data_IF_207706806334
#
_entry.id   IF_207706806334
#
_cell.length_a   1.000
_cell.length_b   1.000
_cell.length_c   1.000
_cell.angle_alpha   90.00
_cell.angle_beta   90.00
_cell.angle_gamma   90.00
#
_symmetry.space_group_name_H-M   'P 1'
#
loop_
_entity.id
_entity.type
_entity.pdbx_description
1 polymer ?
#
# COMPACT_ATOMS: atom_id res chain seq x y z
N UNK A 1 16.56 59.50 5.90
CA UNK A 1 15.77 58.73 5.84
C UNK A 1 15.93 56.48 6.33
N UNK A 2 15.15 56.49 6.92
CA UNK A 2 15.42 54.76 7.53
C UNK A 2 14.62 54.64 6.69
N UNK A 3 14.63 53.10 6.08
CA UNK A 3 13.96 52.38 5.73
C UNK A 3 13.96 50.83 6.59
N UNK A 4 12.85 51.05 7.41
CA UNK A 4 12.71 49.79 8.49
C UNK A 4 11.87 48.67 7.45
N UNK A 5 12.82 47.63 7.31
CA UNK A 5 12.21 46.62 6.51
C UNK A 5 11.39 45.81 7.40
N UNK A 6 9.96 45.63 7.69
CA UNK A 6 9.67 44.80 8.54
C UNK A 6 9.83 43.25 8.25
N UNK A 7 10.53 42.46 7.87
CA UNK A 7 10.24 41.50 7.88
C UNK A 7 9.25 40.12 8.74
N UNK A 8 8.33 40.15 7.56
CA UNK A 8 6.83 39.64 7.78
C UNK A 8 7.81 38.12 8.18
N UNK A 9 7.74 37.43 9.41
CA UNK A 9 7.90 36.41 9.17
C UNK A 9 6.33 35.50 9.54
N UNK A 10 6.72 34.40 8.26
CA UNK A 10 5.53 33.56 8.05
C UNK A 10 5.34 33.05 9.38
N UNK A 11 3.81 33.28 10.19
CA UNK A 11 3.52 32.56 11.30
C UNK A 11 3.22 30.93 10.75
N UNK A 12 4.13 29.98 10.81
CA UNK A 12 3.65 28.66 10.70
C UNK A 12 2.09 28.24 11.94
N UNK A 13 1.06 28.37 11.15
CA UNK A 13 -0.20 27.90 12.13
C UNK A 13 0.14 26.58 12.20
N UNK A 14 -0.28 25.55 13.21
CA UNK A 14 -0.07 24.57 13.60
C UNK A 14 -1.54 24.33 14.24
N UNK A 15 -2.24 22.98 13.35
CA UNK A 15 -3.74 22.51 13.98
C UNK A 15 -3.03 21.20 14.73
N UNK A 16 -3.59 21.65 15.85
CA UNK A 16 -4.22 20.47 16.93
C UNK A 16 -5.48 19.91 17.58
N UNK A 17 -5.53 18.98 17.00
CA UNK A 17 -6.91 18.25 17.61
C UNK A 17 -6.70 17.09 18.91
N UNK A 18 -7.44 18.15 19.71
CA UNK A 18 -7.34 17.35 20.99
C UNK A 18 -8.95 17.40 21.54
N UNK A 19 -9.81 17.17 20.69
CA UNK A 19 -11.29 16.66 20.68
C UNK A 19 -11.77 16.46 19.28
N UNK A 20 -12.58 15.44 19.75
CA UNK A 20 -13.54 14.92 18.79
C UNK A 20 -13.77 16.16 17.45
N UNK A 21 -13.27 15.80 16.28
CA UNK A 21 -13.83 16.96 15.27
C UNK A 21 -13.98 16.61 14.25
N UNK A 22 -15.35 17.12 13.66
CA UNK A 22 -15.89 16.94 12.15
C UNK A 22 -15.91 17.83 11.42
N UNK A 23 -15.06 18.18 10.05
CA UNK A 23 -15.05 19.01 9.11
C UNK A 23 -15.79 18.26 8.09
N UNK A 24 -16.57 19.35 6.92
CA UNK A 24 -17.58 18.83 6.02
C UNK A 24 -17.26 19.76 5.21
N UNK A 25 -16.46 19.54 4.17
CA UNK A 25 -16.01 20.80 3.10
C UNK A 25 -15.72 19.61 1.33
N UNK A 26 -16.44 20.64 0.66
CA UNK A 26 -16.55 20.50 -0.96
C UNK A 26 -15.42 20.85 -1.50
N UNK A 27 -14.14 21.17 -1.08
CA UNK A 27 -13.18 22.55 -1.90
C UNK A 27 -12.04 21.89 -1.29
N UNK A 28 -11.13 22.63 -0.52
CA UNK A 28 -10.06 21.93 -0.30
C UNK A 28 -9.84 22.68 1.37
N UNK A 29 -8.99 22.04 2.08
CA UNK A 29 -8.82 21.51 3.06
C UNK A 29 -7.02 21.93 3.12
N UNK A 30 -6.45 23.22 3.62
CA UNK A 30 -5.08 23.30 3.93
C UNK A 30 -4.97 23.08 5.25
N UNK A 31 -4.06 22.06 5.86
CA UNK A 31 -3.72 21.92 6.82
C UNK A 31 -2.18 21.71 6.75
N UNK A 32 -1.48 22.79 8.17
CA UNK A 32 0.07 22.65 8.34
C UNK A 32 0.45 22.55 9.95
N UNK A 33 1.33 21.33 9.92
CA UNK A 33 1.54 21.06 11.58
C UNK A 33 0.44 20.47 12.07
N UNK A 34 -0.43 19.18 11.81
CA UNK A 34 -0.93 19.00 12.23
C UNK A 34 -0.58 17.56 13.29
N UNK A 35 -1.49 17.72 14.31
CA UNK A 35 -1.23 16.49 15.40
C UNK A 35 -2.43 16.38 15.91
N UNK A 36 -3.18 15.48 15.89
CA UNK A 36 -4.08 13.88 16.16
C UNK A 36 -3.78 13.89 17.49
N UNK A 37 -4.05 14.07 18.57
CA UNK A 37 -3.95 13.67 20.05
C UNK A 37 -4.59 12.11 20.09
N UNK A 38 -3.85 11.24 21.30
CA UNK A 38 -4.58 9.83 21.48
C UNK A 38 -5.92 10.37 21.96
N UNK A 39 -6.74 9.43 21.62
CA UNK A 39 -8.06 8.81 21.90
C UNK A 39 -9.37 10.03 21.51
N UNK A 40 -8.87 10.87 20.44
CA UNK A 40 -10.25 11.67 19.65
C UNK A 40 -9.36 10.92 17.95
N UNK A 41 -10.65 11.68 17.30
CA UNK A 41 -10.92 11.44 15.87
C UNK A 41 -10.86 12.91 15.63
N UNK A 42 -10.35 12.96 14.27
CA UNK A 42 -10.78 14.20 13.39
C UNK A 42 -10.98 13.45 11.78
N UNK A 43 -12.21 14.03 11.54
CA UNK A 43 -12.90 13.49 10.51
C UNK A 43 -12.98 14.53 9.43
N UNK A 44 -12.50 14.67 8.40
CA UNK A 44 -12.43 15.42 6.56
C UNK A 44 -14.04 14.78 5.93
N UNK A 45 -14.98 15.24 6.14
CA UNK A 45 -15.99 14.95 5.35
C UNK A 45 -16.31 15.41 3.91
N UNK A 46 -16.15 14.50 3.03
CA UNK A 46 -16.82 15.63 1.31
C UNK A 46 -15.93 16.01 1.03
N UNK A 47 -14.28 15.81 1.36
CA UNK A 47 -13.09 16.45 1.07
C UNK A 47 -12.88 16.47 -0.94
N UNK A 48 -13.08 17.39 -1.04
CA UNK A 48 -12.45 16.78 -2.52
C UNK A 48 -11.10 16.71 -2.84
N UNK A 49 -9.93 18.46 -2.17
CA UNK A 49 -8.22 18.03 -1.90
C UNK A 49 -8.30 18.32 -0.65
N UNK A 50 -7.10 17.27 0.13
CA UNK A 50 -6.44 17.84 1.26
C UNK A 50 -5.12 17.99 1.22
N UNK A 51 -4.62 19.10 1.50
CA UNK A 51 -3.33 19.21 1.24
C UNK A 51 -2.31 19.88 2.84
N UNK A 52 -1.88 18.95 3.54
CA UNK A 52 -0.89 18.81 4.90
C UNK A 52 0.51 18.83 4.45
N UNK A 53 1.01 20.22 5.33
CA UNK A 53 2.25 20.71 5.24
C UNK A 53 2.65 20.96 6.47
N UNK A 54 3.91 21.01 6.20
CA UNK A 54 4.96 20.87 7.71
C UNK A 54 4.81 19.52 8.64
N UNK A 55 4.71 19.35 9.61
CA UNK A 55 4.84 17.81 10.14
C UNK A 55 3.39 17.48 10.40
N UNK A 56 3.76 15.95 10.19
CA UNK A 56 2.04 15.44 10.49
C UNK A 56 2.51 14.19 11.56
N UNK A 57 1.67 14.54 12.96
CA UNK A 57 2.06 13.60 13.78
C UNK A 57 0.47 13.11 14.33
N UNK A 58 -0.02 11.83 13.68
CA UNK A 58 -1.29 11.06 14.55
C UNK A 58 -0.79 10.20 15.75
N UNK A 59 -1.45 10.25 17.21
CA UNK A 59 -1.72 9.44 17.97
C UNK A 59 -3.20 8.66 18.16
N UNK A 60 -4.43 9.99 17.26
CA UNK A 60 -5.71 9.41 17.51
C UNK A 60 -6.11 9.01 15.71
N UNK A 61 -7.33 9.61 15.81
CA UNK A 61 -7.90 8.65 14.52
C UNK A 61 -8.19 9.90 13.22
N UNK A 62 -7.45 9.61 12.34
CA UNK A 62 -7.84 10.65 11.01
C UNK A 62 -7.91 10.46 10.16
N UNK A 63 -9.14 10.83 9.52
CA UNK A 63 -9.93 10.51 8.27
C UNK A 63 -10.46 11.32 7.65
N UNK A 64 -10.28 10.91 5.98
CA UNK A 64 -10.51 11.74 5.26
C UNK A 64 -11.52 10.46 4.29
N UNK A 65 -12.70 11.10 3.89
CA UNK A 65 -14.19 10.50 3.45
C UNK A 65 -14.52 11.23 2.91
N UNK A 66 -14.72 10.55 1.27
CA UNK A 66 -15.44 10.81 -0.12
C UNK A 66 -16.76 9.81 0.34
N UNK A 67 -17.70 10.62 -0.27
CA UNK A 67 -19.41 9.66 0.08
C UNK A 67 -20.42 9.92 -1.09
N UNK A 68 -19.71 10.84 -2.23
CA UNK A 68 -19.98 11.33 -3.39
C UNK A 68 -19.59 10.85 -4.30
N UNK A 69 -20.15 10.90 -6.02
CA UNK A 69 -19.09 10.03 -7.06
C UNK A 69 -18.18 11.62 -7.46
N UNK A 70 -17.30 12.01 -6.84
CA UNK A 70 -16.32 13.21 -7.81
C UNK A 70 -15.11 12.76 -6.73
N UNK A 71 -14.06 13.03 -7.52
CA UNK A 71 -12.47 13.06 -7.43
C UNK A 71 -11.74 13.46 -6.19
N UNK A 72 -11.23 12.68 -5.48
CA UNK A 72 -11.08 13.00 -4.41
C UNK A 72 -9.00 12.93 -4.51
N UNK A 73 -8.18 14.01 -3.79
CA UNK A 73 -7.03 14.32 -3.73
C UNK A 73 -6.52 14.27 -2.75
N UNK A 74 -5.40 13.42 -2.15
CA UNK A 74 -4.85 13.82 -1.15
C UNK A 74 -3.26 13.94 -1.09
N UNK A 75 -2.72 14.77 -0.62
CA UNK A 75 -1.15 15.24 -0.63
C UNK A 75 -1.11 15.93 0.63
N UNK A 76 -0.11 14.76 0.97
CA UNK A 76 0.71 15.51 2.43
C UNK A 76 2.12 15.49 2.18
N UNK A 77 2.87 16.57 2.09
CA UNK A 77 4.21 17.00 1.62
C UNK A 77 4.55 17.42 3.17
N UNK A 78 5.32 16.40 3.88
CA UNK A 78 5.68 17.29 5.33
C UNK A 78 7.64 16.87 5.48
N UNK A 79 7.75 17.35 6.65
CA UNK A 79 8.98 17.22 6.78
C UNK A 79 9.20 16.45 7.94
N UNK A 80 8.01 15.74 8.24
CA UNK A 80 8.14 14.44 9.15
C UNK A 80 6.57 13.82 8.78
N UNK A 81 6.60 12.52 9.06
CA UNK A 81 5.16 12.04 9.00
C UNK A 81 5.59 10.82 9.92
N UNK A 82 5.02 11.11 11.53
CA UNK A 82 4.70 9.87 12.30
C UNK A 82 3.22 9.57 12.54
N UNK A 83 3.00 8.19 12.33
CA UNK A 83 1.71 7.81 12.83
C UNK A 83 1.88 6.53 13.82
N UNK A 84 0.95 6.81 14.36
CA UNK A 84 0.74 5.94 15.76
C UNK A 84 -0.49 5.49 15.77
N UNK A 85 -1.56 6.36 15.75
CA UNK A 85 -3.36 5.69 15.57
C UNK A 85 -3.34 5.80 14.14
N UNK A 86 -4.58 5.83 14.00
CA UNK A 86 -5.10 5.39 12.69
C UNK A 86 -5.19 6.90 11.50
N UNK A 87 -4.80 6.53 10.33
CA UNK A 87 -5.22 7.25 9.23
C UNK A 87 -6.01 6.30 7.95
N UNK A 88 -7.24 6.82 7.99
CA UNK A 88 -8.26 6.63 6.95
C UNK A 88 -8.48 7.22 5.88
N UNK A 89 -7.90 6.79 4.77
CA UNK A 89 -8.16 7.80 3.31
C UNK A 89 -9.56 7.11 2.35
N UNK A 90 -10.30 7.40 2.33
CA UNK A 90 -11.36 5.73 1.29
C UNK A 90 -12.38 7.16 0.65
N UNK A 91 -12.30 6.57 -0.23
CA UNK A 91 -12.96 7.05 -1.61
C UNK A 91 -13.45 6.19 -2.51
N UNK A 92 -14.01 4.94 -1.77
CA UNK A 92 -14.42 3.65 -2.54
C UNK A 92 -16.13 4.42 -3.36
N UNK A 93 -16.36 4.86 -2.63
CA UNK A 93 -17.92 5.38 -3.32
C UNK A 93 -17.45 6.49 -4.03
N UNK A 94 -16.52 7.12 -4.68
CA UNK A 94 -16.22 8.20 -5.13
C UNK A 94 -15.91 7.84 -7.08
N UNK A 95 -15.69 8.80 -7.58
CA UNK A 95 -16.18 8.87 -9.50
C UNK A 95 -15.50 9.45 -9.79
N UNK A 96 -14.26 9.28 -10.37
CA UNK A 96 -12.99 10.26 -10.78
C UNK A 96 -11.77 10.25 -10.57
N UNK A 97 -10.96 10.66 -11.00
CA UNK A 97 -8.95 10.56 -10.69
C UNK A 97 -8.80 10.63 -9.25
N UNK A 98 -8.41 9.73 -8.83
CA UNK A 98 -7.89 9.42 -7.17
C UNK A 98 -5.97 9.23 -6.76
N UNK A 99 -5.81 10.37 -5.93
CA UNK A 99 -3.99 10.56 -6.02
C UNK A 99 -3.96 10.50 -4.39
N UNK A 100 -3.72 9.39 -3.73
CA UNK A 100 -2.97 9.33 -1.91
C UNK A 100 -1.75 9.99 -2.24
N UNK A 101 -0.96 10.70 -2.03
CA UNK A 101 0.59 10.68 -1.95
C UNK A 101 1.10 11.05 -0.41
N UNK A 102 1.55 11.02 0.05
CA UNK A 102 2.93 11.24 1.23
C UNK A 102 4.03 11.41 0.53
N UNK A 103 4.87 12.18 0.68
CA UNK A 103 5.71 13.20 0.11
C UNK A 103 6.67 13.67 1.49
N UNK A 104 7.91 12.54 2.18
CA UNK A 104 8.14 13.62 3.39
C UNK A 104 10.07 14.08 2.94
N UNK A 105 10.11 14.74 3.54
CA UNK A 105 11.74 15.60 3.41
C UNK A 105 12.19 14.79 4.55
N UNK A 106 11.66 14.31 5.58
CA UNK A 106 12.24 13.61 6.68
C UNK A 106 12.12 12.16 6.64
N UNK A 107 11.63 11.58 8.18
CA UNK A 107 11.76 10.55 8.29
C UNK A 107 9.98 9.97 8.21
N UNK A 108 9.82 8.81 7.78
CA UNK A 108 8.53 8.01 7.13
C UNK A 108 8.55 7.12 8.70
N UNK A 109 7.78 7.69 9.35
CA UNK A 109 7.42 6.46 10.41
C UNK A 109 6.02 6.01 10.75
N UNK A 110 5.64 4.41 10.26
CA UNK A 110 4.14 4.01 10.81
C UNK A 110 4.49 3.04 11.54
N UNK A 111 3.85 3.32 12.85
CA UNK A 111 3.56 2.43 13.60
C UNK A 111 1.93 1.74 14.20
N UNK A 112 1.16 2.59 13.65
CA UNK A 112 0.01 2.74 13.53
C UNK A 112 -0.76 1.73 12.52
N UNK A 113 -2.07 2.53 11.87
CA UNK A 113 -2.77 1.58 10.90
C UNK A 113 -2.84 3.31 9.68
N UNK A 114 -2.54 2.78 8.46
CA UNK A 114 -3.11 3.14 7.28
C UNK A 114 -3.96 2.50 6.60
N UNK A 115 -4.80 3.01 6.39
CA UNK A 115 -5.75 2.36 4.85
C UNK A 115 -5.93 3.64 4.04
N UNK A 116 -5.97 2.96 2.84
CA UNK A 116 -6.24 4.06 1.72
C UNK A 116 -6.69 2.92 0.70
N UNK A 117 -8.16 3.58 0.41
CA UNK A 117 -9.35 2.73 -0.37
C UNK A 117 -9.54 3.53 -1.57
N UNK A 118 -9.64 3.09 -2.53
CA UNK A 118 -10.11 3.51 -4.00
C UNK A 118 -10.95 2.44 -4.93
N UNK A 119 -12.13 3.41 -5.93
CA UNK A 119 -12.97 2.59 -7.09
C UNK A 119 -12.20 2.51 -8.05
N UNK A 120 -13.79 1.95 -8.81
CA UNK A 120 -13.57 2.18 -10.11
C UNK A 120 -12.99 3.53 -11.00
N UNK A 121 -12.65 4.68 -10.07
CA UNK A 121 -12.32 5.78 -11.02
C UNK A 121 -10.88 5.94 -12.03
N UNK A 122 -10.98 6.70 -13.07
CA UNK A 122 -9.63 6.99 -13.89
C UNK A 122 -9.08 7.30 -13.48
N UNK A 123 -7.55 5.91 -13.50
CA UNK A 123 -6.86 6.19 -12.57
C UNK A 123 -5.73 6.42 -13.45
N UNK A 124 -5.18 7.60 -13.85
CA UNK A 124 -3.86 7.52 -15.18
C UNK A 124 -2.56 8.15 -13.40
N UNK A 125 -1.57 7.26 -14.28
CA UNK A 125 -0.45 7.16 -13.15
C UNK A 125 -0.33 6.33 -12.17
N UNK A 126 0.02 6.71 -10.59
CA UNK A 126 0.11 6.04 -9.71
C UNK A 126 -0.47 6.41 -8.07
N UNK A 127 -1.75 6.01 -8.10
CA UNK A 127 -2.63 6.62 -6.66
C UNK A 127 -2.49 6.60 -5.53
N UNK A 128 -1.67 5.53 -5.30
CA UNK A 128 -0.90 5.26 -3.77
C UNK A 128 0.62 5.58 -3.97
N UNK A 129 0.89 6.30 -3.66
CA UNK A 129 2.49 6.93 -3.32
C UNK A 129 3.04 6.97 -2.02
N UNK A 130 3.90 6.47 -1.22
CA UNK A 130 4.17 6.92 0.36
C UNK A 130 6.42 7.20 -0.41
N UNK A 131 6.50 8.20 -0.24
CA UNK A 131 7.96 8.72 -0.57
C UNK A 131 8.62 9.38 0.73
N UNK A 132 9.68 8.68 1.27
CA UNK A 132 10.05 9.97 2.56
C UNK A 132 12.02 9.90 1.76
N UNK A 133 12.52 11.53 2.15
CA UNK A 133 13.75 10.93 1.24
C UNK A 133 14.82 11.16 2.52
N UNK A 134 14.43 10.58 3.80
CA UNK A 134 15.61 10.64 4.90
C UNK A 134 14.96 9.24 5.30
N UNK A 135 14.25 8.89 5.76
CA UNK A 135 14.12 7.00 6.45
C UNK A 135 12.71 6.88 5.75
N UNK A 136 12.71 5.90 6.07
CA UNK A 136 11.25 4.95 5.76
C UNK A 136 11.50 3.84 6.35
N UNK A 137 10.10 3.62 7.60
CA UNK A 137 9.83 2.45 8.65
C UNK A 137 8.28 2.58 8.65
N UNK A 138 7.99 0.99 8.70
CA UNK A 138 6.54 0.37 8.77
C UNK A 138 7.00 -0.86 10.06
N UNK A 139 6.45 -0.41 10.88
CA UNK A 139 5.88 -1.29 12.48
C UNK A 139 4.97 -1.89 12.91
N UNK A 140 3.91 -1.36 11.61
CA UNK A 140 2.28 -1.23 11.75
C UNK A 140 1.70 -2.09 10.53
N UNK A 141 0.49 -1.37 9.89
CA UNK A 141 0.02 -1.64 9.39
C UNK A 141 -0.30 -0.74 8.20
N UNK A 142 -0.02 -1.38 6.70
CA UNK A 142 -0.55 -0.03 5.68
C UNK A 142 -1.15 -0.90 4.96
N UNK A 143 -2.72 -0.68 4.42
CA UNK A 143 -2.85 -1.36 3.36
C UNK A 143 -3.24 -0.57 1.95
N UNK A 144 -3.45 -0.82 0.86
CA UNK A 144 -3.57 -0.31 -0.35
C UNK A 144 -5.04 -1.15 -0.75
N UNK A 145 -5.87 -0.58 -1.00
CA UNK A 145 -7.01 -1.35 -2.02
C UNK A 145 -7.60 -0.49 -2.98
N UNK A 146 -7.92 -1.28 -4.41
CA UNK A 146 -8.98 -1.20 -5.06
C UNK A 146 -10.25 -1.65 -4.91
N UNK A 147 -11.30 -1.25 -4.87
CA UNK A 147 -12.47 -2.22 -4.78
C UNK A 147 -13.25 -2.31 -5.95
N UNK A 148 -12.98 -1.61 -7.04
CA UNK A 148 -13.65 -2.49 -8.10
C UNK A 148 -12.18 -1.66 -9.40
N UNK A 149 -12.80 -2.20 -10.45
CA UNK A 149 -11.65 -1.90 -11.90
C UNK A 149 -10.67 -2.69 -12.19
N UNK A 150 -9.61 -2.74 -12.68
CA UNK A 150 -8.34 -3.04 -12.89
C UNK A 150 -7.46 -2.60 -12.11
N UNK A 151 -6.59 -3.49 -11.23
CA UNK A 151 -5.37 -3.35 -10.49
C UNK A 151 -4.69 -2.26 -10.91
N UNK A 152 -4.06 -1.22 -9.74
CA UNK A 152 -3.75 -0.04 -9.66
C UNK A 152 -2.08 0.13 -9.39
N UNK A 153 -1.26 0.78 -9.27
CA UNK A 153 0.26 1.12 -9.04
C UNK A 153 -0.01 1.06 -7.85
N UNK A 154 0.98 0.86 -6.70
CA UNK A 154 1.42 1.83 -5.50
C UNK A 154 2.63 1.71 -5.77
N UNK A 155 3.81 3.11 -5.16
CA UNK A 155 5.20 3.13 -5.18
C UNK A 155 5.21 3.47 -3.56
N UNK A 156 6.30 3.15 -3.17
CA UNK A 156 6.94 3.07 -2.13
C UNK A 156 8.31 3.18 -2.15
N UNK A 157 8.56 4.42 -1.72
CA UNK A 157 10.43 4.24 -1.92
C UNK A 157 10.57 5.29 -1.11
N UNK A 158 12.37 5.33 -0.84
CA UNK A 158 12.66 6.32 0.20
C UNK A 158 13.99 6.78 -1.26
N UNK A 159 13.52 8.33 -1.09
CA UNK A 159 14.04 9.21 -2.05
C UNK A 159 15.22 9.42 -1.79
N UNK A 160 16.62 9.09 -2.54
CA UNK A 160 17.94 9.55 -2.05
C UNK A 160 18.70 10.57 -2.70
N UNK A 161 19.61 11.02 -2.01
CA UNK A 161 20.72 11.81 -2.43
C UNK A 161 21.33 11.04 -3.11
N UNK A 162 22.18 11.34 -4.36
CA UNK A 162 22.61 10.85 -5.34
C UNK A 162 23.61 9.49 -5.06
N UNK A 163 23.69 9.32 -3.58
CA UNK A 163 24.90 8.33 -3.64
C UNK A 163 24.62 7.04 -2.48
N UNK A 164 23.09 6.97 -2.32
CA UNK A 164 22.94 5.44 -1.93
C UNK A 164 21.76 4.71 -2.70
N UNK A 165 21.43 3.74 -2.06
CA UNK A 165 20.37 2.67 -2.99
C UNK A 165 19.27 2.81 -1.70
N UNK A 166 17.93 2.96 -2.49
CA UNK A 166 16.85 3.00 -1.63
C UNK A 166 16.27 2.32 -0.96
N UNK A 167 16.28 2.57 0.57
CA UNK A 167 15.99 1.35 0.89
C UNK A 167 14.18 1.81 2.27
N UNK A 168 13.78 0.87 2.04
CA UNK A 168 12.57 1.04 3.42
C UNK A 168 12.95 -0.78 4.30
N UNK A 169 11.98 0.20 5.66
CA UNK A 169 12.33 -0.59 6.98
C UNK A 169 10.54 -1.61 7.21
N UNK A 170 10.40 -2.50 6.74
CA UNK A 170 9.12 -3.33 7.10
C UNK A 170 9.24 -4.55 8.27
N UNK A 171 8.99 -4.18 9.50
CA UNK A 171 8.70 -5.06 9.88
C UNK A 171 7.17 -5.29 10.53
N UNK A 172 6.74 -4.91 10.16
CA UNK A 172 5.02 -4.99 10.19
C UNK A 172 4.26 -5.65 8.77
N UNK A 173 3.17 -4.86 8.34
CA UNK A 173 2.68 -5.56 7.61
C UNK A 173 2.23 -4.73 6.44
N UNK A 174 2.21 -4.75 4.70
CA UNK A 174 2.23 -3.87 3.68
C UNK A 174 0.88 -4.86 2.79
N UNK A 175 -0.45 -4.70 3.05
CA UNK A 175 -1.25 -5.02 2.47
C UNK A 175 -1.90 -4.86 1.10
N UNK A 176 -2.01 -5.71 0.08
CA UNK A 176 -1.92 -5.25 -1.46
C UNK A 176 -3.27 -5.73 -1.75
N UNK A 177 -4.41 -4.74 -2.08
CA UNK A 177 -5.80 -5.77 -2.49
C UNK A 177 -6.13 -4.73 -4.37
N UNK A 178 -6.03 -5.78 -4.99
CA UNK A 178 -6.18 -5.33 -6.43
C UNK A 178 -6.07 -4.09 -6.71
N UNK A 179 -3.71 -4.22 -6.37
CA UNK A 179 -2.98 -3.04 -6.53
C UNK A 179 -1.50 -3.90 -7.23
N UNK A 180 -0.87 -3.62 -7.74
CA UNK A 180 0.28 -3.70 -8.76
C UNK A 180 1.60 -2.65 -7.67
N UNK A 181 2.33 -3.65 -6.89
CA UNK A 181 3.43 -2.74 -6.70
C UNK A 181 4.76 -3.38 -7.11
N UNK A 182 5.06 -2.38 -8.09
CA UNK A 182 6.70 -3.09 -8.57
C UNK A 182 7.74 -2.28 -7.45
N UNK A 183 8.55 -3.30 -7.35
CA UNK A 183 9.96 -2.85 -6.30
C UNK A 183 10.74 -2.34 -7.17
N UNK A 184 11.40 -0.93 -6.07
CA UNK A 184 11.82 -0.11 -6.99
C UNK A 184 12.80 0.89 -5.35
N UNK A 185 13.18 -0.16 -4.17
CA UNK A 185 13.61 -0.30 -3.08
C UNK A 185 13.83 -1.22 -2.65
N UNK A 186 15.45 -1.43 -1.69
CA UNK A 186 15.77 -2.83 -1.24
C UNK A 186 14.80 -2.92 0.11
N UNK A 187 13.91 -3.61 0.64
CA UNK A 187 12.88 -4.28 1.83
C UNK A 187 14.06 -4.74 2.70
N UNK A 188 14.70 -4.45 4.17
CA UNK A 188 15.18 -4.85 4.90
C UNK A 188 13.27 -4.93 5.95
N UNK A 189 13.89 -5.70 6.84
CA UNK A 189 13.22 -5.97 8.14
C UNK A 189 12.87 -7.55 7.80
N UNK A 190 11.69 -7.53 9.40
CA UNK A 190 10.98 -9.50 9.36
C UNK A 190 9.66 -9.11 9.28
N UNK A 191 8.65 -8.43 8.50
CA UNK A 191 7.66 -7.87 8.41
C UNK A 191 6.86 -8.71 7.54
N UNK A 192 5.93 -8.62 6.87
CA UNK A 192 5.26 -8.98 5.99
C UNK A 192 4.48 -8.54 4.81
N UNK A 193 4.71 -8.94 3.48
CA UNK A 193 3.92 -8.27 2.05
C UNK A 193 2.73 -9.23 1.83
N UNK A 194 1.64 -8.78 2.09
CA UNK A 194 0.21 -9.58 1.99
C UNK A 194 -0.01 -9.12 0.85
N UNK A 195 -0.23 -10.27 -0.22
CA UNK A 195 -0.69 -10.01 -1.69
C UNK A 195 -2.24 -10.73 -1.70
N UNK A 196 -2.90 -9.79 -1.22
CA UNK A 196 -4.94 -10.25 -1.99
C UNK A 196 -5.13 -10.70 -3.24
N UNK A 197 -6.14 -11.03 -3.55
CA UNK A 197 -7.30 -10.87 -4.61
C UNK A 197 -6.74 -9.96 -5.42
N UNK A 198 -6.35 -10.10 -6.66
CA UNK A 198 -6.05 -9.34 -7.91
C UNK A 198 -4.78 -8.26 -8.12
N UNK A 199 -3.73 -9.04 -6.59
CA UNK A 199 -2.83 -7.57 -6.32
C UNK A 199 -1.65 -8.95 -6.97
N UNK A 200 -0.26 -8.21 -7.29
CA UNK A 200 0.95 -8.38 -7.59
C UNK A 200 1.72 -7.68 -7.13
N UNK A 201 2.53 -8.24 -6.35
CA UNK A 201 4.15 -7.97 -6.37
C UNK A 201 5.28 -8.15 -7.32
N UNK A 202 6.06 -7.42 -7.54
CA UNK A 202 6.95 -7.61 -8.38
C UNK A 202 8.06 -7.35 -8.21
N UNK A 203 8.98 -7.99 -8.24
CA UNK A 203 10.33 -8.18 -7.41
C UNK A 203 11.68 -7.82 -8.30
N UNK A 204 11.87 -7.18 -8.40
CA UNK A 204 13.31 -6.52 -9.34
C UNK A 204 14.65 -7.17 -8.88
N UNK A 205 14.45 -8.69 -8.77
CA UNK A 205 15.85 -9.01 -8.13
C UNK A 205 17.44 -9.14 -9.20
N UNK A 206 17.23 -9.05 -10.30
CA UNK A 206 18.34 -8.34 -10.86
C UNK A 206 17.38 -7.66 -12.75
N UNK A 207 16.94 -6.92 -12.70
CA UNK A 207 16.72 -6.16 -13.49
C UNK A 207 18.22 -4.82 -14.15
N UNK A 208 18.10 -5.46 -15.61
CA UNK A 208 19.40 -4.92 -16.30
C UNK A 208 20.08 -3.88 -15.73
N UNK A 209 19.31 -2.63 -15.28
CA UNK A 209 19.77 -1.23 -14.94
C UNK A 209 19.59 -1.46 -13.19
N UNK A 210 19.15 -2.28 -12.42
CA UNK A 210 18.99 -2.05 -11.09
C UNK A 210 19.02 -3.19 -10.54
N UNK A 211 19.16 -4.33 -9.50
CA UNK A 211 18.64 -4.82 -8.64
C UNK A 211 18.02 -4.37 -7.14
N UNK A 212 17.43 -5.21 -6.83
CA UNK A 212 16.26 -4.85 -5.24
C UNK A 212 16.92 -6.31 -4.16
N UNK A 213 17.38 -5.76 -3.31
CA UNK A 213 17.71 -6.80 -2.24
C UNK A 213 16.04 -7.07 -1.19
N UNK A 214 15.87 -8.24 -0.77
CA UNK A 214 14.86 -8.31 -0.15
C UNK A 214 15.39 -9.28 1.38
N UNK A 215 15.16 -8.76 2.16
CA UNK A 215 15.79 -9.57 3.79
C UNK A 215 15.12 -10.94 3.44
N UNK A 216 15.54 -12.04 4.46
CA UNK A 216 15.46 -13.11 4.73
C UNK A 216 14.45 -13.36 5.49
N UNK A 217 14.19 -12.28 6.47
CA UNK A 217 12.93 -11.94 7.84
C UNK A 217 11.65 -11.91 6.57
N UNK A 218 11.66 -11.14 5.53
CA UNK A 218 10.79 -10.71 5.08
C UNK A 218 9.48 -11.83 4.40
N UNK A 219 8.45 -11.79 4.71
CA UNK A 219 8.01 -12.81 4.38
C UNK A 219 6.72 -12.52 2.94
N UNK A 220 6.80 -12.91 2.14
CA UNK A 220 5.53 -12.77 1.10
C UNK A 220 4.28 -13.38 1.06
N UNK A 221 3.78 -12.75 1.43
CA UNK A 221 2.08 -13.57 1.37
C UNK A 221 1.23 -14.11 0.30
N UNK A 222 1.29 -14.58 -0.81
CA UNK A 222 -0.20 -14.70 -1.42
C UNK A 222 -1.02 -15.39 -1.23
N UNK A 223 -2.32 -14.87 -0.44
CA UNK A 223 -3.20 -15.11 0.00
C UNK A 223 -4.23 -15.37 -0.01
N UNK A 224 -4.61 -15.10 -1.64
CA UNK A 224 -6.25 -15.18 -1.84
C UNK A 224 -5.92 -15.63 -3.79
N UNK A 225 -6.47 -16.72 -4.10
CA UNK A 225 -6.30 -17.43 -5.43
C UNK A 225 -6.18 -16.47 -6.57
N UNK A 226 -6.15 -15.61 -6.69
CA UNK A 226 -5.51 -14.57 -7.88
C UNK A 226 -4.63 -13.54 -8.02
N UNK A 227 -3.40 -14.17 -6.93
CA UNK A 227 -2.52 -13.63 -6.12
C UNK A 227 -0.94 -13.38 -6.93
N UNK A 228 -0.36 -12.70 -7.41
CA UNK A 228 0.72 -12.83 -8.56
C UNK A 228 1.90 -12.64 -7.35
N UNK A 229 2.70 -13.22 -7.75
CA UNK A 229 4.53 -12.80 -7.56
C UNK A 229 5.09 -12.99 -8.54
N UNK A 230 5.61 -11.87 -8.81
CA UNK A 230 6.33 -11.53 -10.44
C UNK A 230 7.98 -11.68 -10.02
N UNK A 231 8.79 -12.59 -10.61
CA UNK A 231 9.85 -11.97 -10.15
C UNK A 231 10.74 -11.54 -12.10
N UNK A 232 11.57 -10.26 -11.91
CA UNK A 232 12.42 -10.07 -13.43
C UNK A 232 13.72 -10.28 -12.81
N UNK A 233 13.83 -10.77 -13.49
CA UNK A 233 15.23 -11.36 -14.10
C UNK A 233 15.73 -12.64 -12.87
N UNK A 234 17.19 -13.38 -12.99
CA UNK A 234 17.70 -14.51 -12.08
C UNK A 234 18.75 -14.10 -12.39
N UNK A 235 19.10 -14.32 -10.77
CA UNK A 235 20.53 -13.76 -10.18
C UNK A 235 21.51 -14.98 -10.76
N UNK A 236 22.39 -14.19 -11.64
CA UNK A 236 23.58 -15.33 -11.67
C UNK A 236 24.72 -15.77 -10.82
N UNK A 237 24.66 -17.11 -10.56
CA UNK A 237 26.05 -17.02 -9.74
C UNK A 237 26.51 -18.45 -9.66
N UNK A 238 27.63 -18.95 -10.45
CA UNK A 238 28.71 -19.64 -11.06
C UNK A 238 28.84 -20.13 -9.50
N UNK A 239 28.92 -21.00 -8.98
CA UNK A 239 29.33 -21.65 -7.73
C UNK A 239 28.69 -21.52 -6.45
N UNK A 240 28.08 -20.75 -6.26
CA UNK A 240 27.45 -19.87 -4.58
C UNK A 240 25.44 -20.17 -4.84
N UNK A 241 25.14 -20.46 -3.73
CA UNK A 241 23.43 -20.90 -3.33
C UNK A 241 22.97 -19.19 -3.93
N UNK A 242 21.42 -20.12 -4.49
CA UNK A 242 20.75 -18.80 -5.13
C UNK A 242 20.19 -17.84 -3.93
N UNK A 243 19.51 -16.55 -4.39
CA UNK A 243 18.91 -15.81 -3.43
C UNK A 243 17.30 -16.79 -2.68
N UNK A 244 17.40 -16.69 -1.43
CA UNK A 244 16.12 -17.19 -1.20
C UNK A 244 15.23 -16.08 -0.60
N UNK A 245 13.44 -16.41 -0.97
CA UNK A 245 12.66 -15.42 -0.55
C UNK A 245 11.70 -16.23 0.08
N UNK A 246 11.18 -15.97 1.25
CA UNK A 246 10.61 -16.97 2.13
C UNK A 246 8.74 -16.26 1.18
N UNK A 247 8.11 -17.58 1.24
CA UNK A 247 6.76 -17.32 0.66
C UNK A 247 5.94 -17.99 1.21
N UNK A 248 4.73 -17.20 1.62
CA UNK A 248 3.23 -18.17 2.73
C UNK A 248 2.61 -18.71 1.25
N UNK A 249 1.40 -19.39 1.26
CA UNK A 249 0.30 -19.35 0.89
C UNK A 249 0.62 -19.83 -0.70
N UNK A 250 1.43 -20.35 -1.18
CA UNK A 250 1.79 -21.19 -2.44
C UNK A 250 0.94 -21.82 -2.59
N UNK A 251 0.03 -21.94 -3.61
CA UNK A 251 -0.73 -22.78 -3.95
C UNK A 251 -2.39 -21.95 -4.56
N UNK A 252 -3.79 -23.35 -4.34
CA UNK A 252 -4.95 -22.62 -4.54
C UNK A 252 -5.40 -21.82 -5.60
N UNK A 253 -4.73 -21.72 -6.82
CA UNK A 253 -4.33 -20.60 -8.22
C UNK A 253 -3.34 -19.30 -7.58
N UNK A 254 -2.92 -19.40 -6.91
CA UNK A 254 -1.88 -18.52 -6.57
C UNK A 254 -0.44 -18.86 -7.53
N UNK A 255 0.14 -17.58 -8.05
CA UNK A 255 1.39 -17.64 -8.91
C UNK A 255 2.15 -17.48 -8.45
N UNK A 256 3.91 -17.86 -9.01
CA UNK A 256 4.43 -17.06 -9.26
C UNK A 256 5.27 -16.99 -10.78
N UNK A 257 5.47 -15.82 -11.35
CA UNK A 257 5.78 -15.86 -12.28
C UNK A 257 7.31 -14.63 -12.69
N UNK A 258 7.92 -15.27 -14.08
CA UNK A 258 8.85 -15.06 -14.77
C UNK A 258 8.79 -14.50 -15.96
N UNK A 259 9.74 -13.23 -15.92
CA UNK A 259 9.70 -12.56 -17.11
C UNK A 259 10.94 -13.46 -18.04
N UNK A 260 12.03 -14.06 -17.57
CA UNK A 260 12.71 -15.01 -18.14
C UNK A 260 12.68 -16.30 -18.25
N UNK A 261 12.94 -17.06 -19.36
CA UNK A 261 12.39 -18.70 -19.70
C UNK A 261 13.67 -18.95 -18.65
N UNK A 262 13.03 -20.28 -18.33
CA UNK A 262 13.72 -21.39 -17.30
C UNK A 262 13.37 -22.51 -17.76
N UNK A 263 14.34 -23.81 -17.34
CA UNK A 263 14.26 -24.82 -18.06
C UNK A 263 13.58 -25.98 -17.05
N UNK A 264 13.52 -25.75 -15.62
CA UNK A 264 13.44 -26.41 -14.60
C UNK A 264 13.08 -26.05 -13.01
N UNK A 265 12.16 -26.35 -11.91
CA UNK A 265 12.45 -26.53 -10.88
C UNK A 265 12.38 -27.39 -10.35
N UNK A 266 13.06 -27.39 -8.52
CA UNK A 266 12.90 -28.92 -8.05
C UNK A 266 12.81 -28.33 -6.97
N UNK A 267 11.73 -29.19 -5.98
CA UNK A 267 11.56 -28.84 -4.61
C UNK A 267 11.64 -30.07 -3.57
N UNK A 268 12.65 -29.23 -2.60
CA UNK A 268 13.17 -30.15 -1.61
C UNK A 268 12.38 -30.17 -0.57
N UNK A 269 11.61 -31.31 -0.05
CA UNK A 269 10.78 -31.88 0.90
C UNK A 269 10.97 -32.06 2.03
N UNK A 270 12.64 -31.86 2.65
CA UNK A 270 13.08 -31.71 4.13
C UNK A 270 13.35 -30.02 4.56
N UNK A 271 13.73 -29.38 3.31
CA UNK A 271 14.21 -28.28 3.74
C UNK A 271 12.77 -27.32 3.05
N UNK A 272 12.02 -27.53 2.21
CA UNK A 272 10.87 -26.71 2.12
C UNK A 272 11.20 -26.05 1.24
N UNK A 273 12.34 -25.76 0.48
CA UNK A 273 12.53 -25.07 -0.75
C UNK A 273 12.01 -25.41 -2.29
N UNK A 274 11.55 -24.80 -2.96
CA UNK A 274 11.51 -24.81 -4.06
C UNK A 274 12.56 -23.86 -5.16
N UNK A 275 13.59 -24.64 -5.56
CA UNK A 275 14.59 -24.12 -6.62
C UNK A 275 13.76 -24.01 -8.07
N UNK A 276 14.24 -22.69 -8.49
CA UNK A 276 14.04 -22.12 -10.40
C UNK A 276 15.16 -22.41 -10.41
N UNK A 277 15.74 -23.04 -11.69
CA UNK A 277 16.87 -22.72 -12.29
C UNK A 277 16.59 -22.08 -13.85
N UNK A 278 18.24 -21.84 -14.69
CA UNK A 278 18.59 -21.32 -16.15
C UNK A 278 19.53 -21.78 -16.12
N UNK A 279 20.56 -22.55 -16.58
CA UNK A 279 22.01 -22.72 -16.06
C UNK A 279 22.67 -22.47 -14.89
N UNK A 280 22.83 -21.59 -14.91
CA UNK A 280 23.85 -21.30 -13.24
C UNK A 280 23.13 -19.68 -13.13
N UNK A 281 22.15 -19.45 -13.27
CA UNK A 281 21.14 -18.38 -13.06
C UNK A 281 20.30 -18.90 -12.25
N UNK A 282 19.58 -18.80 -10.96
CA UNK A 282 18.50 -19.20 -10.16
C UNK A 282 18.42 -18.35 -9.34
N UNK A 283 16.81 -18.87 -8.46
CA UNK A 283 16.07 -18.17 -7.14
C UNK A 283 15.77 -19.54 -6.81
N UNK A 284 15.49 -19.41 -5.14
CA UNK A 284 14.94 -20.30 -3.95
C UNK A 284 13.71 -19.39 -3.77
N UNK A 285 13.02 -20.27 -3.26
CA UNK A 285 11.47 -19.98 -2.51
C UNK A 285 11.27 -20.87 -1.36
N UNK A 286 11.87 -20.73 -0.36
CA UNK A 286 11.49 -21.29 0.68
C UNK A 286 10.03 -21.20 1.29
N UNK A 287 9.08 -22.30 0.53
CA UNK A 287 7.62 -22.14 0.52
C UNK A 287 6.96 -23.33 1.79
N UNK A 288 7.83 -23.78 2.42
CA UNK A 288 7.44 -24.59 3.44
C UNK A 288 7.33 -25.47 3.12
N UNK A 289 7.51 -26.80 4.26
CA UNK A 289 6.84 -28.34 3.71
C UNK A 289 5.84 -28.95 3.03
N UNK A 290 5.57 -30.25 3.12
CA UNK A 290 4.53 -30.83 2.51
C UNK A 290 3.70 -30.89 1.18
N UNK A 291 4.55 -30.14 0.23
CA UNK A 291 4.46 -30.09 -0.75
C UNK A 291 4.73 -31.28 -1.65
N UNK A 292 3.29 -31.42 -2.55
CA UNK A 292 3.60 -33.04 -3.30
C UNK A 292 3.73 -32.42 -4.73
N UNK A 293 5.73 -33.04 -4.86
CA UNK A 293 6.06 -32.55 -6.59
C UNK A 293 4.90 -32.86 -7.82
N UNK A 294 4.19 -33.25 -7.73
CA UNK A 294 3.09 -33.84 -8.91
C UNK A 294 2.06 -32.76 -9.13
N UNK A 295 1.68 -31.86 -8.14
CA UNK A 295 0.65 -30.90 -8.01
C UNK A 295 1.23 -29.56 -8.38
N UNK A 296 2.59 -29.46 -8.86
CA UNK A 296 3.03 -28.06 -9.27
C UNK A 296 3.25 -28.39 -11.03
N UNK A 297 2.68 -27.33 -11.13
CA UNK A 297 2.60 -27.07 -12.52
C UNK A 297 3.26 -25.68 -13.36
N UNK A 298 3.98 -26.05 -14.20
CA UNK A 298 5.03 -24.97 -15.83
C UNK A 298 3.93 -24.41 -16.47
N UNK A 299 3.52 -23.10 -16.75
CA UNK A 299 2.90 -22.75 -17.60
C UNK A 299 3.66 -21.82 -18.23
N UNK A 300 3.47 -21.83 -19.59
CA UNK A 300 4.53 -20.83 -20.55
C UNK A 300 3.50 -20.31 -21.78
N UNK A 301 3.31 -18.74 -21.43
CA UNK A 301 2.90 -18.13 -22.34
C UNK A 301 3.44 -17.10 -22.94
N UNK A 302 2.74 -16.19 -24.10
CA UNK A 302 3.52 -15.37 -24.67
C UNK A 302 4.12 -14.09 -23.65
N UNK A 303 3.51 -13.97 -22.50
CA UNK A 303 4.24 -13.33 -21.64
C UNK A 303 5.11 -13.77 -20.65
N UNK A 304 5.73 -14.66 -20.46
CA UNK A 304 6.72 -14.97 -19.67
C UNK A 304 6.23 -16.50 -19.10
N UNK A 305 6.96 -16.98 -18.04
CA UNK A 305 6.51 -18.80 -17.50
C UNK A 305 6.01 -18.49 -15.87
N UNK A 306 4.96 -19.14 -15.29
CA UNK A 306 4.80 -19.34 -14.18
C UNK A 306 4.78 -20.72 -13.90
N UNK A 307 4.40 -20.54 -12.11
CA UNK A 307 4.99 -22.02 -11.53
C UNK A 307 3.74 -21.81 -10.91
N UNK A 308 2.92 -22.56 -10.74
CA UNK A 308 1.82 -22.99 -9.68
C UNK A 308 1.57 -24.27 -8.92
N UNK A 309 1.00 -24.21 -7.77
CA UNK A 309 0.73 -25.35 -6.88
C UNK A 309 -0.89 -25.72 -7.26
N UNK A 310 -1.32 -26.51 -7.53
CA UNK A 310 -2.66 -27.15 -8.00
C UNK A 310 -3.31 -27.12 -6.70
N UNK A 311 -3.29 -27.76 -5.88
CA UNK A 311 -3.62 -27.84 -4.48
C UNK A 311 -3.67 -26.42 -3.73
N UNK A 312 -4.53 -26.47 -2.47
CA UNK A 312 -4.20 -25.44 -1.51
C UNK A 312 -3.27 -25.62 -0.82
N UNK A 313 -2.20 -24.47 -0.42
CA UNK A 313 -0.99 -24.20 0.46
C UNK A 313 -1.30 -25.12 1.38
N UNK A 314 -0.37 -26.01 1.78
CA UNK A 314 -0.26 -27.22 3.13
C UNK A 314 0.15 -26.79 4.52
N UNK A 315 0.87 -25.71 4.56
CA UNK A 315 1.27 -24.66 5.43
C UNK A 315 0.38 -23.64 5.81
N UNK A 316 0.35 -23.55 7.55
CA UNK A 316 -0.44 -22.32 7.76
C UNK A 316 0.17 -21.18 7.12
N UNK A 317 -0.37 -19.67 7.66
CA UNK A 317 -0.17 -18.66 7.45
C UNK A 317 0.81 -18.02 8.81
N UNK A 318 1.20 -17.46 8.47
CA UNK A 318 2.09 -16.70 9.70
C UNK A 318 1.10 -15.45 10.50
N UNK A 319 1.19 -15.34 11.46
CA UNK A 319 0.15 -14.39 12.19
C UNK A 319 0.37 -13.25 12.22
N UNK A 320 1.92 -12.68 11.76
CA UNK A 320 2.00 -11.36 11.57
C UNK A 320 2.12 -11.00 10.04
N UNK A 321 1.10 -11.40 9.39
CA UNK A 321 0.70 -11.82 7.49
C UNK A 321 -0.63 -11.04 7.76
N UNK A 322 -1.13 -11.32 8.72
CA UNK A 322 -2.34 -10.77 9.37
C UNK A 322 -3.18 -9.45 8.74
N UNK A 323 -3.72 -9.34 7.59
CA UNK A 323 -4.09 -7.87 7.32
C UNK A 323 -5.19 -7.47 7.92
N UNK A 324 -6.50 -8.14 8.22
CA UNK A 324 -7.52 -7.71 8.75
C UNK A 324 -8.84 -7.12 7.79
N UNK A 325 -9.55 -6.44 8.34
CA UNK A 325 -11.16 -6.19 7.39
C UNK A 325 -10.96 -4.68 7.26
N UNK A 326 -11.10 -4.12 6.00
CA UNK A 326 -11.16 -2.68 5.37
C UNK A 326 -12.08 -2.29 6.64
N UNK A 327 -13.30 -2.67 6.73
CA UNK A 327 -14.42 -2.12 7.64
C UNK A 327 -14.18 -1.72 9.19
N UNK A 328 -12.92 -2.60 9.38
CA UNK A 328 -12.38 -2.45 11.22
C UNK A 328 -11.43 -0.98 11.32
N UNK A 329 -11.15 -0.51 10.16
CA UNK A 329 -10.78 0.97 9.62
C UNK A 329 -11.58 1.85 9.83
N UNK A 330 -12.87 1.78 9.09
CA UNK A 330 -14.12 2.91 8.64
C UNK A 330 -14.74 2.95 9.86
N UNK A 331 -14.85 1.66 10.98
CA UNK A 331 -15.68 1.40 12.23
C UNK A 331 -16.25 2.66 13.08
N UNK A 332 -15.44 3.35 13.49
CA UNK A 332 -15.48 4.88 14.28
C UNK A 332 -16.94 5.55 13.55
N UNK A 333 -17.40 5.26 12.09
CA UNK A 333 -18.52 6.46 11.19
C UNK A 333 -19.73 5.22 11.42
N UNK A 334 -19.29 3.84 12.22
CA UNK A 334 -20.98 3.17 12.15
C UNK A 334 -21.98 3.66 13.55
N UNK A 335 -21.13 4.63 14.40
CA UNK A 335 -21.76 5.26 15.82
C UNK A 335 -21.93 6.72 15.09
N UNK A 336 -21.44 7.31 13.63
CA UNK A 336 -22.41 8.62 14.11
C UNK A 336 -23.04 8.35 12.94
N UNK A 337 -24.40 8.58 13.71
CA UNK A 337 -25.99 8.39 12.92
C UNK A 337 -25.65 9.98 11.92
N UNK A 338 -25.30 9.31 10.63
CA UNK A 338 -25.96 10.28 9.57
C UNK A 338 -27.39 10.17 9.14
N UNK A 339 -28.26 11.38 9.96
CA UNK A 339 -29.61 11.25 9.91
C UNK A 339 -30.13 10.80 8.72
N UNK A 340 -31.21 10.21 8.18
CA UNK A 340 -31.73 10.22 7.58
C UNK A 340 -32.06 11.36 6.17
N UNK A 341 -31.36 12.21 5.17
CA UNK A 341 -31.66 12.87 4.13
C UNK A 341 -32.67 13.16 3.94
N UNK A 342 -33.36 14.31 4.30
CA UNK A 342 -34.77 15.35 3.93
C UNK A 342 -34.35 15.37 2.53
N UNK A 343 -35.68 14.40 2.08
CA UNK A 343 -36.01 14.43 0.10
C UNK A 343 -36.33 15.53 0.01
N UNK A 344 -35.46 16.77 -0.81
CA UNK A 344 -36.17 18.08 -1.11
C UNK A 344 -37.70 18.20 -1.72
N UNK A 345 -38.67 18.24 -0.63
CA UNK A 345 -40.19 18.47 -0.98
C UNK A 345 -40.04 19.91 -1.97
N UNK A 346 -40.20 19.27 -3.40
CA UNK A 346 -40.71 20.07 -4.22
C UNK A 346 -41.93 20.78 -3.89
N UNK A 347 -42.41 22.50 -3.68
CA UNK A 347 -43.28 23.19 -3.35
C UNK A 347 -43.79 23.15 -4.91
N UNK A 348 -44.85 21.80 -5.28
CA UNK A 348 -45.69 22.31 -6.06
C UNK A 348 -46.61 23.68 -5.72
N UNK A 349 -46.99 24.75 -6.32
CA UNK A 349 -47.32 25.87 -6.10
C UNK A 349 -48.82 25.14 -6.94
N UNK A 350 -50.08 25.38 -5.99
CA UNK A 350 -51.34 25.32 -6.61
C UNK A 350 -51.09 26.70 -7.62
N UNK A 351 -51.85 26.80 -9.03
CA UNK A 351 -52.26 27.70 -9.62
C UNK A 351 -54.12 27.10 -9.89
N UNK A 352 -54.55 27.21 -9.69
CA UNK A 352 -56.42 27.54 -9.96
C UNK A 352 -56.36 28.48 -11.29
N UNK A 353 -57.44 27.97 -11.83
CA UNK A 353 -57.96 28.77 -12.99
C UNK A 353 -57.56 29.22 -14.34
N UNK A 354 -57.79 28.72 -15.23
CA UNK A 354 -59.13 29.16 -16.14
C UNK A 354 -59.16 27.72 -17.21
#
# INVERSE_FOLDING_TARGET
MAILLTLKTPSVTSLLISQDTIETTEKEALLSNLTVNPGVYYLLLNNRNTVITGSFENAGNFHVLRTHESSTNIMVTSKSFQNKGTVVFDSTAAVGGEEYRITVNGAFENSGRLYWGISNAWVSGTPFSIRSKASWTNTGRIMFERTSGPAVRVAIDQGLGSRSRSVIKNTGVICLTNTVWTQTTDIKGDGCIYIGRGAKLALQAEADTASFFVSSGQVIYLAQGSSTLEFSGLRRNPGASFSTYKIAGFGGNNVIRFDVFFWGYSYNGETGVLTVKYKDMGVNFDIGKDYLPFHFAKTTSLTGISLSYRQNPPNDVPSKCFCGEPSEETSPLSTLNFGPKPWPHSPRLWWALL
#
